data_IF_471013378485
#
_entry.id   IF_471013378485
#
_cell.length_a   1.000
_cell.length_b   1.000
_cell.length_c   1.000
_cell.angle_alpha   90.00
_cell.angle_beta   90.00
_cell.angle_gamma   90.00
#
_symmetry.space_group_name_H-M   'P 1'
#
loop_
_entity.id
_entity.type
_entity.pdbx_description
1 polymer ?
#
# COMPACT_ATOMS: atom_id res chain seq x y z
N UNK A 1 10.66 3.38 32.91
CA UNK A 1 9.39 3.19 33.38
C UNK A 1 8.71 2.99 31.86
N UNK A 2 8.46 1.67 31.72
CA UNK A 2 7.41 1.06 30.80
C UNK A 2 6.24 1.74 30.53
N UNK A 3 5.83 2.39 29.46
CA UNK A 3 4.14 2.40 29.01
C UNK A 3 3.49 1.33 28.40
N UNK A 4 2.71 0.54 28.58
CA UNK A 4 2.27 -0.13 27.83
C UNK A 4 1.82 -0.41 26.72
N UNK A 5 2.68 -0.91 25.97
CA UNK A 5 1.61 -1.00 24.42
C UNK A 5 0.14 -1.41 24.17
N UNK A 6 -0.24 -0.88 23.84
CA UNK A 6 -2.11 -1.21 24.36
C UNK A 6 -2.34 -2.38 23.41
N UNK A 7 -2.98 -3.61 23.23
CA UNK A 7 -2.80 -4.54 22.27
C UNK A 7 -3.99 -3.92 21.04
N UNK A 8 -3.75 -3.07 20.10
CA UNK A 8 -4.23 -2.91 19.03
C UNK A 8 -6.09 -2.92 18.97
N UNK A 9 -6.64 -2.27 19.29
CA UNK A 9 -7.88 -2.99 18.82
C UNK A 9 -8.23 -3.55 17.15
N UNK A 10 -8.79 -4.31 17.11
CA UNK A 10 -8.91 -5.02 15.97
C UNK A 10 -10.19 -3.85 15.22
N UNK A 11 -9.93 -4.06 13.73
CA UNK A 11 -11.09 -3.23 13.18
C UNK A 11 -11.74 -4.08 12.63
N UNK A 12 -13.38 -3.31 12.61
CA UNK A 12 -14.43 -4.24 12.44
C UNK A 12 -14.99 -4.24 11.05
N UNK A 13 -13.77 -3.40 10.19
CA UNK A 13 -14.09 -3.34 8.76
C UNK A 13 -13.71 -5.16 7.86
N UNK A 14 -14.58 -5.18 7.14
CA UNK A 14 -14.87 -6.61 6.28
C UNK A 14 -14.58 -6.14 4.78
N UNK A 15 -13.84 -6.93 4.62
CA UNK A 15 -13.46 -7.05 2.62
C UNK A 15 -14.80 -7.36 2.18
N UNK A 16 -15.34 -6.97 0.65
CA UNK A 16 -16.44 -7.05 0.38
C UNK A 16 -16.51 -8.57 0.14
N UNK A 17 -17.79 -9.03 -0.03
CA UNK A 17 -17.50 -10.90 0.14
C UNK A 17 -17.67 -11.11 -1.29
N UNK A 18 -16.68 -12.17 -2.24
CA UNK A 18 -16.66 -12.44 -3.29
C UNK A 18 -15.18 -11.48 -4.27
N UNK A 19 -15.11 -10.44 -3.35
CA UNK A 19 -14.20 -9.76 -3.87
C UNK A 19 -12.63 -10.85 -4.07
N UNK A 20 -12.24 -10.26 -5.36
CA UNK A 20 -10.92 -11.27 -5.98
C UNK A 20 -9.62 -11.11 -5.20
N UNK A 21 -8.84 -11.74 -4.81
CA UNK A 21 -7.70 -11.59 -4.30
C UNK A 21 -6.64 -12.51 -3.57
N UNK A 22 -5.47 -12.46 -3.37
CA UNK A 22 -4.96 -13.12 -2.26
C UNK A 22 -5.06 -13.22 -0.76
N UNK A 23 -4.88 -14.18 -0.23
CA UNK A 23 -5.15 -14.93 0.86
C UNK A 23 -4.63 -15.60 1.24
N UNK A 24 -4.28 -15.70 2.74
CA UNK A 24 -3.64 -16.55 3.81
C UNK A 24 -2.73 -17.38 2.93
N UNK A 25 -1.40 -16.40 2.93
CA UNK A 25 -0.32 -16.94 1.92
C UNK A 25 1.21 -16.30 2.58
N UNK A 26 2.01 -17.31 2.44
CA UNK A 26 3.18 -16.89 3.27
C UNK A 26 4.83 -17.07 2.42
N UNK A 27 5.49 -16.10 2.85
CA UNK A 27 6.94 -16.82 1.64
C UNK A 27 6.81 -16.71 0.16
N UNK A 28 5.51 -16.14 -0.26
CA UNK A 28 5.38 -16.02 -1.37
C UNK A 28 5.55 -14.46 -2.52
N UNK A 29 5.77 -15.06 -3.75
CA UNK A 29 5.76 -13.78 -5.04
C UNK A 29 4.20 -14.28 -5.18
N UNK A 30 3.54 -13.25 -5.50
CA UNK A 30 2.14 -12.92 -5.63
C UNK A 30 2.04 -11.81 -6.97
N UNK A 31 1.56 -12.17 -7.86
CA UNK A 31 1.23 -11.57 -9.04
C UNK A 31 0.11 -11.32 -9.22
N UNK A 32 -0.84 -10.21 -9.69
CA UNK A 32 -1.68 -9.79 -10.62
C UNK A 32 -1.15 -9.36 -12.03
N UNK A 33 -1.23 -10.01 -13.40
CA UNK A 33 -0.68 -9.78 -14.20
C UNK A 33 -1.36 -8.13 -15.04
N UNK A 34 -0.96 -7.50 -15.86
CA UNK A 34 -1.04 -6.62 -16.20
C UNK A 34 -2.08 -7.09 -17.29
N UNK A 35 -3.26 -6.16 -17.22
CA UNK A 35 -4.15 -6.07 -18.51
C UNK A 35 -5.79 -5.36 -17.59
N UNK A 36 -6.79 -5.99 -19.05
CA UNK A 36 -8.08 -5.06 -18.27
C UNK A 36 -8.85 -5.72 -17.15
N UNK A 37 -8.56 -4.71 -15.46
CA UNK A 37 -9.09 -5.24 -14.37
C UNK A 37 -10.41 -4.03 -14.00
N UNK A 38 -11.14 -4.52 -14.31
CA UNK A 38 -12.35 -3.50 -13.56
C UNK A 38 -13.02 -3.96 -12.12
N UNK A 39 -12.44 -5.20 -11.66
CA UNK A 39 -12.94 -5.14 -10.30
C UNK A 39 -12.20 -4.63 -9.24
N UNK A 40 -12.37 -4.74 -8.22
CA UNK A 40 -12.02 -4.65 -6.51
C UNK A 40 -10.84 -5.45 -6.43
N UNK A 41 -10.06 -5.54 -5.51
CA UNK A 41 -8.95 -6.82 -5.43
C UNK A 41 -8.89 -6.28 -3.88
N UNK A 42 -8.24 -7.78 -3.84
CA UNK A 42 -8.38 -7.86 -1.70
C UNK A 42 -7.09 -8.09 -1.77
N UNK A 43 -6.38 -7.99 -0.55
CA UNK A 43 -4.52 -8.45 0.02
C UNK A 43 -5.21 -9.04 1.47
N UNK A 44 -5.37 -9.81 1.52
CA UNK A 44 -5.81 -10.63 3.52
C UNK A 44 -4.71 -11.77 3.58
N UNK A 45 -4.05 -11.27 5.27
CA UNK A 45 -3.35 -12.73 6.19
C UNK A 45 -2.29 -12.81 5.43
N UNK A 46 -1.23 -12.03 4.58
CA UNK A 46 -0.09 -12.27 4.06
C UNK A 46 0.88 -12.41 5.00
N UNK A 47 1.50 -13.03 4.79
CA UNK A 47 2.94 -13.05 6.02
C UNK A 47 4.45 -12.82 4.89
N UNK A 48 5.41 -12.20 4.91
CA UNK A 48 6.49 -12.08 3.95
C UNK A 48 6.22 -12.49 3.03
N UNK A 49 5.10 -11.96 2.27
CA UNK A 49 4.91 -12.00 0.93
C UNK A 49 5.19 -10.51 0.14
N UNK A 50 5.98 -11.08 -0.94
CA UNK A 50 6.13 -9.83 -2.44
C UNK A 50 4.72 -10.00 -3.08
N UNK A 51 4.19 -8.63 -3.55
CA UNK A 51 2.86 -8.85 -4.18
C UNK A 51 3.19 -7.68 -4.86
N UNK A 52 2.94 -8.00 -6.56
CA UNK A 52 2.86 -7.51 -7.46
C UNK A 52 1.04 -7.36 -8.25
N UNK A 53 0.76 -6.19 -8.52
CA UNK A 53 -0.28 -5.43 -8.60
C UNK A 53 -0.05 -4.87 -10.09
N UNK A 54 -0.23 -5.17 -10.57
CA UNK A 54 -0.19 -4.82 -12.45
C UNK A 54 -1.30 -4.35 -12.87
N UNK A 55 -2.19 -4.43 -12.50
CA UNK A 55 -4.17 -4.55 -13.29
C UNK A 55 -4.48 -3.34 -12.21
N UNK A 56 -4.65 -1.96 -12.70
CA UNK A 56 -5.46 -1.37 -11.99
C UNK A 56 -6.86 -1.81 -11.53
N UNK A 57 -7.38 -1.34 -10.31
CA UNK A 57 -8.02 -1.78 -9.79
C UNK A 57 -9.33 -0.79 -9.23
N UNK A 58 -10.90 -1.12 -9.25
CA UNK A 58 -11.68 -0.20 -8.89
C UNK A 58 -11.52 0.09 -7.47
N UNK A 59 -11.05 -0.75 -6.56
CA UNK A 59 -10.80 -0.71 -5.11
C UNK A 59 -10.10 -1.59 -4.61
N UNK A 60 -9.11 -0.92 -3.46
CA UNK A 60 -8.05 -2.21 -3.40
C UNK A 60 -8.04 -2.09 -1.54
N UNK A 61 -8.46 -3.09 -0.86
CA UNK A 61 -8.84 -3.52 0.14
C UNK A 61 -7.48 -4.21 0.66
N UNK A 62 -6.77 -3.87 1.79
CA UNK A 62 -5.52 -4.67 2.60
C UNK A 62 -6.13 -4.53 4.39
N UNK A 63 -5.98 -6.07 4.28
CA UNK A 63 -5.57 -6.43 5.74
C UNK A 63 -4.58 -7.36 6.15
N UNK A 64 -4.42 -7.64 7.74
CA UNK A 64 -3.94 -8.23 8.18
C UNK A 64 -2.29 -8.98 7.53
N UNK A 65 -1.45 -7.72 6.64
CA UNK A 65 -0.51 -7.83 6.27
C UNK A 65 1.32 -7.96 7.15
N UNK A 66 1.83 -8.86 7.19
CA UNK A 66 2.86 -9.19 7.81
C UNK A 66 4.45 -8.99 7.08
N UNK A 67 5.09 -8.37 6.90
CA UNK A 67 6.79 -8.54 6.40
C UNK A 67 6.57 -8.31 5.03
N UNK A 68 5.81 -7.73 4.86
CA UNK A 68 5.08 -8.04 3.36
C UNK A 68 6.07 -6.59 2.62
N UNK A 69 5.78 -7.13 1.46
CA UNK A 69 6.22 -5.94 0.53
C UNK A 69 5.22 -5.95 -0.58
N UNK A 70 4.59 -4.98 -1.00
CA UNK A 70 2.83 -4.54 -1.21
C UNK A 70 3.87 -3.68 -2.99
N UNK A 71 3.52 -3.65 -4.26
CA UNK A 71 3.44 -2.74 -5.20
C UNK A 71 2.69 -2.79 -5.88
N UNK A 72 1.37 -1.86 -6.02
CA UNK A 72 0.43 -1.94 -6.86
C UNK A 72 0.38 -0.64 -7.92
N UNK A 73 0.28 -0.44 -8.83
CA UNK A 73 -0.35 0.12 -9.97
C UNK A 73 -1.22 1.09 -9.49
N UNK A 74 -1.27 2.09 -9.95
CA UNK A 74 -2.52 3.39 -9.78
C UNK A 74 -4.04 2.67 -9.76
N UNK A 75 -4.71 2.97 -8.11
CA UNK A 75 -6.00 2.19 -8.45
C UNK A 75 -7.38 3.32 -8.17
N UNK A 76 -8.42 2.47 -9.29
CA UNK A 76 -8.76 3.44 -9.78
C UNK A 76 -10.16 4.83 -8.24
N UNK A 77 -10.35 3.73 -7.40
CA UNK A 77 -10.95 4.29 -6.42
C UNK A 77 -10.03 4.60 -5.18
N UNK A 78 -10.93 4.03 -4.31
CA UNK A 78 -10.30 4.36 -2.98
C UNK A 78 -9.56 2.98 -2.34
N UNK A 79 -8.48 2.92 -1.80
CA UNK A 79 -7.36 2.75 -0.78
C UNK A 79 -7.80 2.68 0.70
N UNK A 80 -8.37 1.43 1.25
CA UNK A 80 -8.03 0.88 2.85
C UNK A 80 -7.64 -0.60 3.18
N UNK A 81 -6.59 0.00 3.98
CA UNK A 81 -5.41 -0.78 4.69
C UNK A 81 -5.74 -1.02 5.94
N UNK A 82 -5.86 -2.09 6.73
CA UNK A 82 -5.75 -2.39 7.98
C UNK A 82 -5.10 -2.92 8.53
N UNK A 83 -4.89 -3.44 10.08
CA UNK A 83 -3.99 -4.56 10.65
C UNK A 83 -2.46 -4.97 9.72
N UNK A 84 -1.96 -3.50 9.35
CA UNK A 84 -0.62 -4.38 8.52
C UNK A 84 0.80 -3.65 9.56
N UNK A 85 1.48 -4.58 9.53
CA UNK A 85 3.04 -4.51 10.91
C UNK A 85 4.07 -4.76 9.53
N UNK A 86 5.19 -4.17 9.86
CA UNK A 86 6.55 -3.91 9.67
C UNK A 86 6.49 -4.44 7.96
N UNK A 87 5.73 -2.99 6.93
CA UNK A 87 5.31 -3.83 5.59
C UNK A 87 6.04 -2.37 4.87
N UNK A 88 6.40 -2.89 3.50
CA UNK A 88 6.43 -1.60 2.41
C UNK A 88 5.51 -1.79 1.31
N UNK A 89 4.87 -0.52 1.32
CA UNK A 89 3.72 -0.56 0.51
C UNK A 89 3.31 0.61 -0.41
N UNK A 90 3.48 0.58 -1.55
CA UNK A 90 3.50 1.34 -3.17
C UNK A 90 2.06 1.25 -3.48
N UNK A 91 1.61 1.99 -3.18
CA UNK A 91 0.25 2.27 -3.95
C UNK A 91 -0.33 3.98 -4.34
N UNK A 92 -0.87 3.98 -5.35
CA UNK A 92 -1.64 5.29 -5.37
C UNK A 92 -3.37 5.45 -5.78
N UNK A 93 -3.98 6.66 -5.41
CA UNK A 93 -5.45 6.77 -5.45
C UNK A 93 -5.70 7.74 -5.39
N UNK A 94 -6.95 8.05 -5.71
CA UNK A 94 -7.53 9.60 -5.23
C UNK A 94 -7.68 9.04 -3.76
N UNK A 95 -7.98 8.29 -2.82
CA UNK A 95 -8.46 8.66 -1.32
C UNK A 95 -7.63 7.09 -0.71
N UNK A 96 -6.83 7.47 0.56
CA UNK A 96 -6.53 6.55 1.13
C UNK A 96 -6.53 6.58 2.83
N UNK A 97 -7.22 5.23 3.42
CA UNK A 97 -7.12 5.43 4.49
C UNK A 97 -6.27 4.16 5.26
N UNK A 98 -5.82 4.28 5.92
CA UNK A 98 -5.15 3.26 7.13
C UNK A 98 -5.44 3.41 8.50
N UNK A 99 -5.90 2.48 9.08
CA UNK A 99 -6.17 1.93 10.51
C UNK A 99 -5.28 0.76 10.59
N UNK A 100 -5.66 0.39 12.56
CA UNK A 100 -4.38 -0.44 13.18
C UNK A 100 -3.31 -0.78 12.45
N UNK A 101 -2.15 -0.08 12.67
CA UNK A 101 -1.36 -0.40 11.70
C UNK A 101 0.66 0.23 12.09
N UNK A 102 1.40 -0.91 12.04
CA UNK A 102 2.34 -0.16 12.62
C UNK A 102 3.60 -0.59 11.89
N UNK A 103 4.60 0.30 12.21
CA UNK A 103 5.98 0.22 11.55
C UNK A 103 5.64 -0.13 9.79
N UNK A 104 5.30 0.83 9.32
CA UNK A 104 4.74 0.56 7.53
C UNK A 104 5.51 1.63 6.64
N UNK A 105 6.62 1.87 5.75
CA UNK A 105 6.91 2.14 4.76
C UNK A 105 6.16 2.62 3.77
N UNK A 106 5.69 3.55 3.51
CA UNK A 106 4.52 3.77 2.97
C UNK A 106 4.88 5.02 1.38
N UNK A 107 5.20 4.52 0.65
CA UNK A 107 5.10 5.17 -0.89
C UNK A 107 3.76 5.77 -1.73
N UNK A 108 3.36 6.96 -1.33
CA UNK A 108 1.93 7.26 -1.79
C UNK A 108 2.01 8.44 -2.77
N UNK A 109 0.69 8.04 -3.69
CA UNK A 109 0.36 8.86 -4.40
C UNK A 109 -1.26 9.13 -4.12
N UNK A 110 -1.33 9.78 -3.62
CA UNK A 110 -3.21 10.50 -2.90
C UNK A 110 -3.25 12.14 -3.23
N UNK A 111 -4.54 12.08 -4.27
CA UNK A 111 -4.72 13.11 -4.70
C UNK A 111 -5.87 14.14 -3.66
N UNK A 112 -5.97 13.32 -2.41
CA UNK A 112 -6.35 13.86 -1.08
C UNK A 112 -5.84 13.52 -0.27
N UNK A 113 -5.95 14.59 1.30
CA UNK A 113 -4.50 13.67 2.32
C UNK A 113 -4.92 12.42 2.45
N UNK A 114 -4.17 11.71 2.92
CA UNK A 114 -4.11 10.08 3.65
C UNK A 114 -4.80 10.24 5.22
N UNK A 115 -5.38 9.38 5.26
CA UNK A 115 -6.19 9.51 6.61
C UNK A 115 -5.42 8.44 7.06
N UNK A 116 -5.36 8.42 8.67
CA UNK A 116 -4.82 7.29 9.62
C UNK A 116 -5.55 7.30 10.80
N UNK A 117 -5.84 6.65 11.22
CA UNK A 117 -6.35 5.89 12.53
C UNK A 117 -5.75 4.88 13.36
N UNK A 118 -5.43 4.78 14.89
CA UNK A 118 -4.63 3.43 15.47
C UNK A 118 -3.59 3.16 14.70
N UNK A 119 -3.18 3.82 14.11
CA UNK A 119 -1.16 4.03 13.58
C UNK A 119 -0.29 4.27 14.52
N UNK A 120 0.98 3.91 14.26
CA UNK A 120 2.27 4.39 14.51
C UNK A 120 3.45 3.74 13.84
N UNK A 121 4.27 4.75 14.02
CA UNK A 121 5.57 4.52 12.92
C UNK A 121 5.52 4.45 11.75
N UNK A 122 4.61 4.88 11.69
CA UNK A 122 4.68 5.14 9.41
C UNK A 122 4.97 6.32 9.41
N UNK A 123 5.93 5.44 8.15
CA UNK A 123 6.82 6.65 7.15
C UNK A 123 6.54 6.79 5.65
N UNK A 124 6.59 7.73 5.62
CA UNK A 124 5.58 8.14 4.08
C UNK A 124 6.94 8.73 3.23
N UNK A 125 7.18 8.48 2.01
CA UNK A 125 7.65 8.95 0.82
C UNK A 125 6.82 9.08 -0.86
N UNK A 126 7.08 9.22 -1.45
CA UNK A 126 6.64 9.91 -2.47
C UNK A 126 6.62 8.44 -3.94
N UNK A 127 5.27 7.96 -4.34
CA UNK A 127 4.82 7.12 -5.28
C UNK A 127 6.27 7.10 -6.36
N UNK A 128 6.81 5.70 -6.49
CA UNK A 128 8.41 6.15 -7.63
C UNK A 128 7.76 6.19 -9.08
N UNK A 129 8.11 6.37 -9.66
CA UNK A 129 8.09 7.19 -11.58
C UNK A 129 8.00 4.92 -11.74
N UNK A 130 6.55 5.28 -12.54
CA UNK A 130 6.65 3.39 -13.12
C UNK A 130 7.46 3.35 -14.42
N UNK A 131 7.75 2.05 -14.80
CA UNK A 131 7.86 1.60 -15.85
C UNK A 131 6.87 2.68 -17.23
N UNK A 132 7.69 2.36 -18.33
CA UNK A 132 6.84 2.89 -19.30
C UNK A 132 5.56 2.10 -19.90
N UNK A 133 5.84 0.65 -19.91
CA UNK A 133 4.93 -0.14 -19.98
C UNK A 133 3.92 0.02 -19.05
N UNK A 134 3.44 0.53 -17.93
CA UNK A 134 2.72 0.41 -16.98
C UNK A 134 2.15 1.91 -16.91
N UNK A 135 2.53 2.81 -17.72
CA UNK A 135 2.16 4.18 -17.69
C UNK A 135 0.56 4.37 -17.56
N UNK A 136 0.19 3.24 -18.56
CA UNK A 136 -1.45 3.19 -19.28
C UNK A 136 -2.34 3.42 -17.48
N UNK A 137 -2.19 2.82 -16.80
CA UNK A 137 -2.28 2.62 -14.90
C UNK A 137 -2.70 4.02 -14.94
N UNK A 138 -2.00 4.82 -15.10
CA UNK A 138 -2.62 6.73 -14.35
C UNK A 138 -3.43 6.91 -15.21
N UNK A 139 -3.69 6.71 -16.56
CA UNK A 139 -4.66 7.42 -17.23
C UNK A 139 -5.82 6.30 -16.67
N UNK A 140 -6.07 4.76 -16.67
CA UNK A 140 -6.94 3.60 -16.59
C UNK A 140 -7.27 4.75 -15.02
N UNK A 141 -6.81 5.01 -13.75
CA UNK A 141 -7.09 5.26 -13.02
C UNK A 141 -7.55 6.43 -12.58
N UNK A 142 -7.46 7.15 -13.85
CA UNK A 142 -8.21 8.62 -13.71
C UNK A 142 -7.44 9.52 -12.84
N UNK A 143 -6.36 9.14 -12.41
CA UNK A 143 -5.38 10.23 -11.56
C UNK A 143 -4.15 10.95 -12.39
N UNK A 144 -4.16 11.85 -11.82
CA UNK A 144 -3.00 12.91 -12.61
C UNK A 144 -1.67 13.22 -11.77
N UNK A 145 -0.69 13.13 -12.36
CA UNK A 145 0.66 12.52 -11.78
C UNK A 145 0.73 14.18 -11.27
N UNK A 146 0.43 14.90 -10.99
CA UNK A 146 0.87 16.27 -10.25
C UNK A 146 -0.24 16.84 -9.23
N UNK A 147 -0.98 16.06 -9.01
CA UNK A 147 -1.80 16.28 -7.92
C UNK A 147 -1.61 15.08 -6.79
N UNK A 148 -1.00 15.16 -5.94
CA UNK A 148 -0.41 14.59 -5.11
C UNK A 148 -0.13 14.82 -3.69
N UNK A 149 -1.09 14.75 -2.39
CA UNK A 149 -0.88 15.05 -1.13
C UNK A 149 -0.34 13.95 -0.11
N UNK A 150 0.51 13.08 -0.61
CA UNK A 150 1.43 12.18 -0.27
C UNK A 150 2.03 12.11 1.61
N UNK A 151 2.36 13.50 1.62
CA UNK A 151 3.11 14.15 2.79
C UNK A 151 2.05 15.09 3.47
N UNK A 152 0.90 15.14 3.40
CA UNK A 152 0.10 16.03 4.29
C UNK A 152 -1.13 14.81 4.66
N UNK A 153 -0.63 13.86 5.74
CA UNK A 153 -1.36 13.56 6.26
C UNK A 153 -2.29 13.74 7.73
N UNK A 154 -3.94 13.37 7.69
CA UNK A 154 -4.47 13.53 8.26
C UNK A 154 -4.59 12.47 9.44
N UNK A 155 -4.30 12.69 10.97
CA UNK A 155 -4.09 11.41 11.87
C UNK A 155 -5.20 11.84 12.87
N UNK A 156 -5.86 10.74 13.15
CA UNK A 156 -7.21 11.07 13.77
C UNK A 156 -7.56 10.80 15.28
N UNK A 157 -6.02 10.32 15.68
CA UNK A 157 -6.14 10.35 16.99
C UNK A 157 -5.11 11.51 17.66
N UNK A 158 -4.89 12.04 16.88
CA UNK A 158 -4.07 13.30 16.79
C UNK A 158 -4.84 14.83 16.94
N UNK A 159 -5.48 15.19 17.66
CA UNK A 159 -6.29 16.74 17.78
C UNK A 159 -5.25 17.74 18.02
N UNK A 160 -3.80 17.71 18.05
CA UNK A 160 -3.41 18.68 18.43
C UNK A 160 -3.08 19.18 17.03
N UNK A 161 -2.56 20.39 17.35
CA UNK A 161 -2.39 21.12 15.94
C UNK A 161 -0.43 21.18 15.46
N UNK A 162 0.43 20.44 16.39
CA UNK A 162 1.30 19.75 16.55
C UNK A 162 1.73 18.41 15.39
N UNK A 163 2.42 18.45 14.61
CA UNK A 163 2.87 17.27 14.05
C UNK A 163 2.47 15.97 14.74
N UNK A 164 1.61 15.28 14.21
CA UNK A 164 1.39 13.67 14.67
C UNK A 164 2.55 13.04 14.54
N UNK A 165 3.16 12.26 16.20
CA UNK A 165 4.59 11.16 16.38
C UNK A 165 4.38 9.91 15.58
N UNK A 166 2.87 10.10 15.08
CA UNK A 166 2.65 8.23 14.41
C UNK A 166 3.02 8.19 13.48
N UNK A 167 3.09 9.38 12.30
CA UNK A 167 4.11 9.75 10.86
C UNK A 167 4.91 10.32 10.54
N UNK A 168 6.29 10.12 10.46
CA UNK A 168 7.60 10.92 9.39
C UNK A 168 7.24 10.68 7.86
N UNK A 169 7.78 11.88 7.39
CA UNK A 169 8.53 11.99 5.85
C UNK A 169 9.63 10.94 6.01
N UNK A 170 10.06 10.13 4.97
CA UNK A 170 11.21 9.57 5.35
C UNK A 170 12.12 10.73 4.38
N UNK A 171 13.54 10.48 5.13
CA UNK A 171 14.59 11.15 4.28
C UNK A 171 14.72 10.08 3.17
N UNK A 172 15.70 11.30 1.96
CA UNK A 172 15.70 10.84 0.74
C UNK A 172 16.53 9.45 0.30
N UNK A 173 17.91 9.48 1.63
CA UNK A 173 18.51 7.72 1.61
C UNK A 173 17.73 6.70 2.06
N UNK A 174 16.72 6.98 3.06
CA UNK A 174 16.05 5.92 3.65
C UNK A 174 14.93 5.43 2.68
N UNK A 175 14.42 6.45 1.80
CA UNK A 175 13.32 6.37 0.98
C UNK A 175 14.21 5.29 -0.17
N UNK A 176 15.54 5.55 -0.86
CA UNK A 176 16.37 5.59 -1.43
C UNK A 176 16.94 3.29 -1.28
N UNK A 177 16.74 3.48 -0.17
CA UNK A 177 17.29 2.07 0.23
C UNK A 177 15.98 1.38 0.54
N UNK A 178 14.76 1.67 0.54
CA UNK A 178 13.28 0.86 0.92
C UNK A 178 13.10 1.12 -0.89
N UNK A 179 13.32 1.83 -1.28
CA UNK A 179 12.80 1.56 -3.17
C UNK A 179 14.17 0.01 -3.82
N UNK A 180 15.42 0.21 -3.30
CA UNK A 180 15.90 -0.91 -3.80
C UNK A 180 15.26 -2.61 -3.41
N UNK A 181 14.39 -2.42 -2.23
CA UNK A 181 14.14 -3.95 -1.98
C UNK A 181 12.49 -3.98 -2.12
N UNK A 182 12.32 -3.23 -3.54
CA UNK A 182 10.55 -3.12 -4.12
C UNK A 182 11.02 -4.27 -5.52
N UNK A 183 10.04 -4.75 -5.32
CA UNK A 183 9.99 -5.80 -6.28
C UNK A 183 10.33 -5.51 -7.64
N UNK A 184 10.99 -5.99 -8.49
CA UNK A 184 10.78 -5.95 -10.17
C UNK A 184 9.44 -5.80 -10.64
N UNK A 185 9.22 -4.49 -11.35
CA UNK A 185 7.97 -4.29 -12.25
C UNK A 185 8.21 -5.13 -13.35
N UNK A 186 9.23 -5.06 -13.71
CA UNK A 186 9.43 -5.63 -15.25
C UNK A 186 9.79 -7.11 -15.02
N UNK A 187 8.72 -7.70 -16.10
CA UNK A 187 8.52 -9.15 -16.63
C UNK A 187 9.75 -9.07 -17.27
N UNK A 188 10.56 -10.20 -16.49
CA UNK A 188 11.14 -10.61 -17.43
C UNK A 188 10.63 -11.81 -17.83
N UNK A 189 11.59 -12.42 -18.56
CA UNK A 189 10.65 -13.61 -19.78
C UNK A 189 10.63 -14.52 -18.97
N UNK A 190 9.36 -14.92 -18.57
CA UNK A 190 9.03 -16.56 -17.73
C UNK A 190 10.12 -17.39 -18.05
N UNK A 191 11.25 -18.35 -16.89
CA UNK A 191 11.76 -19.31 -17.26
C UNK A 191 10.43 -20.18 -18.12
N UNK A 192 10.84 -20.28 -19.34
CA UNK A 192 9.83 -21.82 -19.84
C UNK A 192 10.05 -23.10 -18.88
N UNK A 193 8.87 -23.48 -18.10
CA UNK A 193 8.97 -24.97 -18.06
C UNK A 193 8.79 -25.06 -18.90
N UNK A 194 9.82 -26.20 -20.12
CA UNK A 194 10.08 -27.24 -20.93
C UNK A 194 9.68 -28.42 -20.34
N UNK A 195 8.46 -28.75 -20.74
CA UNK A 195 7.93 -30.20 -20.84
C UNK A 195 9.05 -31.11 -21.60
#
# INVERSE_FOLDING_TARGET
PGSASAAAGSDSFTMPAGCQGFRDRSDATLVREAGEATSDFALSNLTNCNVRLLSTSRALWIRGLKGCTVYAVPVGGSIYLTECHNCTIVIGSRQMRMHTSTDCSLFLHVASHPIIEHCSALRVAPYPELPLELHAAWAAAGLQPDKNSWNQVDDFDWLKQSQSPNWSVMADEQAAEERLKLPSLLVGPSPHVED
#
